data_IF_998808196632
#
_entry.id   IF_998808196632
#
_cell.length_a   1.000
_cell.length_b   1.000
_cell.length_c   1.000
_cell.angle_alpha   90.00
_cell.angle_beta   90.00
_cell.angle_gamma   90.00
#
_symmetry.space_group_name_H-M   'P 1'
#
loop_
_entity.id
_entity.type
_entity.pdbx_description
1 polymer ?
#
# COMPACT_ATOMS: atom_id res chain seq x y z
N UNK A 1 2.97 9.78 -13.67
CA UNK A 1 2.54 10.91 -12.68
C UNK A 1 3.78 11.85 -12.81
N UNK A 2 4.93 11.65 -12.76
CA UNK A 2 6.00 12.52 -12.45
C UNK A 2 6.28 13.43 -13.73
N UNK A 3 6.14 12.35 -15.36
CA UNK A 3 6.32 12.93 -16.04
C UNK A 3 5.33 14.19 -16.67
N UNK A 4 3.85 14.00 -16.32
CA UNK A 4 2.66 14.42 -16.78
C UNK A 4 2.35 16.08 -15.74
N UNK A 5 3.23 15.72 -14.17
CA UNK A 5 3.72 16.83 -13.42
C UNK A 5 4.55 17.75 -14.04
N UNK A 6 5.53 17.01 -14.24
CA UNK A 6 6.29 17.79 -15.10
C UNK A 6 6.23 18.33 -16.67
N UNK A 7 5.72 18.16 -17.48
CA UNK A 7 4.67 19.04 -18.50
C UNK A 7 4.00 20.55 -18.11
N UNK A 8 3.07 19.47 -17.22
CA UNK A 8 1.88 20.55 -16.23
C UNK A 8 2.61 21.78 -16.10
N UNK A 9 4.30 21.51 -15.10
CA UNK A 9 4.55 22.73 -14.67
C UNK A 9 5.11 23.57 -15.92
N UNK A 10 6.08 22.56 -17.05
CA UNK A 10 6.26 23.72 -18.39
C UNK A 10 5.37 24.69 -19.04
N UNK A 11 3.88 23.85 -19.03
CA UNK A 11 3.31 24.10 -19.61
C UNK A 11 2.47 25.85 -18.70
N UNK A 12 2.78 25.61 -17.39
CA UNK A 12 1.76 26.35 -16.45
C UNK A 12 3.41 27.77 -16.60
N UNK A 13 4.92 27.13 -16.57
CA UNK A 13 5.87 27.86 -16.55
C UNK A 13 5.72 29.16 -17.82
N UNK A 14 5.70 28.61 -18.65
CA UNK A 14 5.45 29.45 -20.34
C UNK A 14 4.28 30.23 -20.22
N UNK A 15 3.55 29.81 -19.56
CA UNK A 15 1.99 30.89 -19.71
C UNK A 15 2.20 32.27 -18.88
N UNK A 16 2.94 31.67 -17.69
CA UNK A 16 3.42 32.85 -16.96
C UNK A 16 4.30 33.83 -17.39
N UNK A 17 5.65 33.08 -18.34
CA UNK A 17 6.39 33.71 -18.80
C UNK A 17 6.04 34.80 -19.84
N UNK A 18 4.89 34.16 -20.60
CA UNK A 18 4.08 34.66 -21.76
C UNK A 18 3.65 35.85 -21.30
N UNK A 19 2.64 35.90 -20.32
CA UNK A 19 2.24 36.59 -19.38
C UNK A 19 2.78 37.97 -18.83
N UNK A 20 3.87 37.66 -18.13
CA UNK A 20 4.51 38.82 -17.66
C UNK A 20 5.73 39.23 -18.49
N UNK A 21 6.09 39.03 -19.50
CA UNK A 21 6.79 39.34 -20.65
C UNK A 21 6.23 40.59 -21.26
N UNK A 22 4.70 40.69 -21.28
CA UNK A 22 3.82 41.29 -22.08
C UNK A 22 3.87 42.64 -21.32
N UNK A 23 3.81 42.53 -19.97
CA UNK A 23 3.49 43.64 -19.07
C UNK A 23 4.60 44.70 -18.28
N UNK A 24 5.76 44.14 -18.19
CA UNK A 24 6.61 44.65 -17.62
C UNK A 24 8.29 45.07 -18.34
N UNK A 25 8.10 46.32 -18.71
CA UNK A 25 9.99 46.80 -19.61
C UNK A 25 11.06 46.27 -18.46
N UNK A 26 11.06 45.73 -17.28
CA UNK A 26 11.93 45.93 -16.45
C UNK A 26 12.65 44.42 -16.52
N UNK A 27 12.12 43.63 -17.28
CA UNK A 27 12.51 42.36 -17.63
C UNK A 27 13.68 41.83 -18.22
N UNK A 28 14.63 43.10 -18.81
CA UNK A 28 15.72 42.97 -19.44
C UNK A 28 16.57 42.86 -18.76
N UNK A 29 16.80 42.49 -17.32
CA UNK A 29 17.92 42.62 -16.52
C UNK A 29 18.74 40.68 -16.51
N UNK A 30 19.86 40.77 -16.19
CA UNK A 30 20.25 39.38 -15.71
C UNK A 30 19.81 38.32 -15.07
N UNK A 31 19.60 37.08 -15.99
CA UNK A 31 18.60 36.19 -15.61
C UNK A 31 17.99 35.38 -13.92
N UNK A 32 20.08 35.82 -13.62
CA UNK A 32 20.00 34.88 -12.03
C UNK A 32 19.07 35.86 -10.78
N UNK A 33 18.68 37.09 -11.14
CA UNK A 33 18.20 37.92 -10.35
C UNK A 33 16.77 38.00 -10.70
N UNK A 34 16.43 37.50 -11.78
CA UNK A 34 14.92 37.33 -12.15
C UNK A 34 14.03 36.43 -11.47
N UNK A 35 15.19 34.89 -11.60
CA UNK A 35 14.51 33.93 -10.67
C UNK A 35 14.56 33.87 -9.27
N UNK A 36 15.81 34.61 -8.69
CA UNK A 36 15.06 34.80 -6.77
C UNK A 36 13.89 35.77 -7.00
N UNK A 37 13.91 36.45 -7.61
CA UNK A 37 13.05 37.57 -7.27
C UNK A 37 11.32 36.96 -7.60
N UNK A 38 11.39 36.15 -8.21
CA UNK A 38 10.10 35.95 -8.73
C UNK A 38 9.95 34.62 -7.92
N UNK A 39 10.71 33.93 -7.57
CA UNK A 39 10.78 32.57 -6.30
C UNK A 39 10.59 33.42 -4.84
N UNK A 40 11.21 34.38 -4.70
CA UNK A 40 10.73 35.29 -3.62
C UNK A 40 8.94 35.76 -3.31
N UNK A 41 8.78 36.75 -4.48
CA UNK A 41 7.42 36.92 -5.24
C UNK A 41 6.37 35.88 -4.82
N UNK A 42 6.61 34.37 -5.35
CA UNK A 42 5.82 33.24 -5.12
C UNK A 42 5.79 32.69 -4.20
N UNK A 43 7.01 32.73 -3.35
CA UNK A 43 6.79 32.53 -1.75
C UNK A 43 6.09 33.76 -0.71
N UNK A 44 6.30 34.92 -1.09
CA UNK A 44 5.40 35.80 -0.72
C UNK A 44 3.86 36.01 -0.91
N UNK A 45 3.50 35.37 -2.00
CA UNK A 45 1.74 35.65 -2.68
C UNK A 45 1.17 34.14 -1.55
N UNK A 46 1.98 33.34 -1.28
CA UNK A 46 1.47 31.70 -0.11
C UNK A 46 1.27 32.46 0.82
N UNK A 47 2.21 33.08 1.89
CA UNK A 47 2.03 33.82 3.37
C UNK A 47 1.21 34.93 3.57
N UNK A 48 1.00 35.72 2.37
CA UNK A 48 0.09 37.46 2.40
C UNK A 48 -1.06 37.18 1.69
N UNK A 49 -1.51 36.36 0.63
CA UNK A 49 -3.27 36.19 0.15
C UNK A 49 -4.00 36.33 0.87
N UNK A 50 -4.21 36.46 2.36
CA UNK A 50 -5.01 36.70 3.11
C UNK A 50 -5.78 38.23 3.37
N UNK A 51 -4.41 39.34 2.61
CA UNK A 51 -4.93 40.85 2.75
C UNK A 51 -3.95 41.49 1.42
N UNK A 52 -5.21 41.56 0.88
CA UNK A 52 -5.27 43.16 0.06
C UNK A 52 -6.62 42.68 -1.09
N UNK A 53 -7.11 43.60 -1.16
CA UNK A 53 -8.36 44.02 -1.87
C UNK A 53 -7.56 44.65 -2.85
N UNK A 54 -6.82 44.24 -4.03
CA UNK A 54 -6.66 44.50 -5.42
C UNK A 54 -5.62 44.07 -6.74
N UNK A 55 -5.85 42.89 -6.38
CA UNK A 55 -5.15 42.18 -8.09
C UNK A 55 -5.86 42.59 -9.06
N UNK A 56 -5.31 42.93 -9.93
CA UNK A 56 -5.55 43.24 -11.28
C UNK A 56 -6.22 41.74 -11.82
N UNK A 57 -7.00 41.36 -12.79
CA UNK A 57 -7.27 40.22 -13.70
C UNK A 57 -5.98 39.05 -13.79
N UNK A 58 -4.93 40.12 -14.01
CA UNK A 58 -3.78 38.75 -14.37
C UNK A 58 -2.99 38.83 -13.40
N UNK A 59 -2.99 39.17 -12.15
CA UNK A 59 -2.99 38.45 -10.95
C UNK A 59 -3.67 37.41 -10.30
N UNK A 60 -4.87 37.55 -10.26
CA UNK A 60 -6.16 36.43 -10.24
C UNK A 60 -5.24 35.11 -10.90
N UNK A 61 -5.34 35.26 -12.33
CA UNK A 61 -5.00 34.33 -12.81
C UNK A 61 -4.00 33.34 -12.90
N UNK A 62 -2.93 34.34 -12.52
CA UNK A 62 -1.41 33.77 -11.84
C UNK A 62 -1.84 33.25 -10.20
N UNK A 63 -2.65 33.41 -9.28
CA UNK A 63 -3.08 32.74 -8.34
C UNK A 63 -3.44 31.68 -8.75
N UNK A 64 -4.17 31.27 -9.61
CA UNK A 64 -5.41 30.32 -10.04
C UNK A 64 -4.64 29.12 -10.37
N UNK A 65 -3.65 29.32 -10.76
CA UNK A 65 -2.92 28.29 -11.45
C UNK A 65 -1.75 27.95 -10.70
N UNK A 66 -1.31 29.30 -9.81
CA UNK A 66 -0.85 28.61 -8.69
C UNK A 66 -1.01 27.92 -7.74
N UNK A 67 -2.30 27.88 -7.15
CA UNK A 67 -3.03 26.91 -6.54
C UNK A 67 -3.06 25.38 -7.20
N UNK A 68 -3.35 25.47 -8.50
CA UNK A 68 -3.20 24.70 -9.07
C UNK A 68 -1.72 23.32 -8.85
N UNK A 69 -1.03 24.45 -8.97
CA UNK A 69 -0.13 23.49 -8.88
C UNK A 69 0.81 23.10 -7.71
N UNK A 70 0.41 23.77 -6.39
CA UNK A 70 0.48 23.22 -5.17
C UNK A 70 -0.89 21.97 -4.64
N UNK A 71 -2.01 22.02 -5.78
CA UNK A 71 -3.08 21.38 -5.51
C UNK A 71 -2.44 19.55 -6.21
N UNK A 72 -1.57 19.38 -7.23
CA UNK A 72 -0.90 18.57 -8.02
C UNK A 72 0.53 18.02 -7.30
N UNK A 73 1.10 18.96 -6.13
CA UNK A 73 2.16 18.66 -5.32
C UNK A 73 1.81 17.63 -4.70
N UNK A 74 0.45 18.34 -4.11
CA UNK A 74 -0.14 17.89 -2.20
C UNK A 74 -0.72 16.58 -2.61
N UNK A 75 -1.57 16.49 -4.02
CA UNK A 75 -1.91 15.32 -4.12
C UNK A 75 -1.20 13.99 -4.75
N UNK A 76 -0.15 14.23 -5.40
CA UNK A 76 1.40 13.28 -5.53
C UNK A 76 1.98 12.97 -4.45
N UNK A 77 2.04 13.75 -3.35
CA UNK A 77 2.80 13.58 -2.14
C UNK A 77 1.91 12.41 -1.34
N UNK A 78 0.47 12.75 -1.49
CA UNK A 78 -0.58 11.74 -0.93
C UNK A 78 -1.08 10.75 -1.86
N UNK A 79 -0.83 10.83 -2.94
CA UNK A 79 -1.04 9.46 -3.34
C UNK A 79 0.34 8.55 -3.15
N UNK A 80 2.15 8.74 -3.45
CA UNK A 80 2.61 8.48 -3.13
C UNK A 80 3.69 7.75 -1.84
N UNK A 81 2.67 8.47 -0.83
CA UNK A 81 2.87 8.09 0.78
C UNK A 81 1.54 7.22 0.82
N UNK A 82 0.77 7.15 0.33
CA UNK A 82 -0.16 6.44 0.35
C UNK A 82 -0.12 4.81 -0.56
N UNK A 83 0.34 4.79 -1.66
CA UNK A 83 1.43 4.08 -2.11
C UNK A 83 2.46 3.28 -1.54
N UNK A 84 3.04 4.31 -0.59
CA UNK A 84 4.09 3.57 0.52
C UNK A 84 3.18 2.43 1.49
N UNK A 85 2.40 3.39 2.18
CA UNK A 85 1.56 3.11 3.18
C UNK A 85 1.02 1.09 3.00
N UNK A 86 0.09 1.33 1.81
CA UNK A 86 -0.44 0.38 1.53
C UNK A 86 0.47 -1.16 0.94
N UNK A 87 1.96 -1.03 0.25
CA UNK A 87 3.03 -1.58 0.27
C UNK A 87 3.25 -2.79 1.05
N UNK A 88 3.23 -1.53 2.09
CA UNK A 88 3.69 -1.95 3.49
C UNK A 88 2.54 -2.71 4.11
N UNK A 89 1.83 -2.57 4.34
CA UNK A 89 0.29 -3.18 4.45
C UNK A 89 0.23 -4.62 3.67
N UNK A 90 0.67 -4.74 2.87
CA UNK A 90 0.67 -5.81 1.71
C UNK A 90 1.69 -6.62 2.09
N UNK A 91 3.28 -6.19 2.51
CA UNK A 91 4.29 -6.82 3.02
C UNK A 91 4.18 -8.24 4.37
N UNK A 92 2.88 -8.60 4.36
CA UNK A 92 3.03 -9.89 5.11
C UNK A 92 4.14 -10.94 4.46
N UNK A 93 5.05 -11.06 5.28
CA UNK A 93 6.13 -11.81 5.02
C UNK A 93 5.92 -13.62 4.23
N UNK A 94 4.35 -13.84 4.39
CA UNK A 94 3.61 -14.90 3.78
C UNK A 94 2.60 -14.08 2.83
N UNK A 95 2.40 -14.36 2.19
CA UNK A 95 1.38 -13.85 0.92
C UNK A 95 0.53 -15.38 0.61
N UNK A 96 1.06 -16.69 1.21
CA UNK A 96 0.08 -17.70 0.65
C UNK A 96 1.06 -18.96 0.18
N UNK A 97 0.24 -19.79 -0.32
CA UNK A 97 1.06 -21.62 -0.10
C UNK A 97 2.24 -21.58 -0.86
N UNK A 98 2.72 -20.68 -1.97
CA UNK A 98 3.84 -20.67 -2.80
C UNK A 98 5.07 -20.23 -1.58
N UNK A 99 4.35 -19.01 -0.79
CA UNK A 99 5.76 -18.30 -0.17
C UNK A 99 5.72 -19.33 1.26
N UNK A 100 4.95 -20.11 1.65
CA UNK A 100 5.06 -21.03 2.77
C UNK A 100 6.40 -22.49 2.20
N UNK A 101 6.10 -22.47 0.78
CA UNK A 101 6.91 -23.89 0.57
C UNK A 101 8.32 -23.35 -0.06
N UNK A 102 8.84 -22.25 -0.20
CA UNK A 102 9.61 -21.51 -0.55
C UNK A 102 10.43 -21.18 0.64
N UNK A 103 9.81 -20.49 1.65
CA UNK A 103 10.16 -20.12 2.98
C UNK A 103 11.14 -21.44 3.65
N UNK A 104 11.87 -21.40 5.15
CA UNK A 104 12.11 -21.79 6.08
C UNK A 104 11.32 -21.65 7.49
N UNK A 105 10.24 -20.76 7.46
CA UNK A 105 9.34 -21.17 8.47
C UNK A 105 8.63 -22.32 9.24
N UNK A 106 8.38 -22.21 10.39
CA UNK A 106 7.43 -23.37 10.85
C UNK A 106 6.20 -23.02 10.61
N UNK A 107 5.38 -24.40 10.21
CA UNK A 107 3.88 -24.04 9.91
C UNK A 107 3.49 -25.12 11.03
N UNK A 108 2.26 -24.37 11.45
CA UNK A 108 0.71 -25.18 12.03
C UNK A 108 0.15 -26.12 11.25
N UNK A 109 -0.40 -27.03 12.14
CA UNK A 109 -1.63 -27.73 11.61
C UNK A 109 -2.13 -28.67 12.33
N UNK A 110 -3.39 -28.91 12.26
CA UNK A 110 -4.59 -29.40 13.03
C UNK A 110 -3.52 -31.40 13.41
N UNK A 111 -3.75 -31.69 14.37
CA UNK A 111 -3.14 -32.60 14.87
C UNK A 111 -4.21 -33.93 14.54
N UNK A 112 -3.85 -34.92 13.42
CA UNK A 112 -4.80 -36.23 12.77
C UNK A 112 -5.49 -35.43 11.81
N UNK A 113 -5.55 -33.56 11.36
CA UNK A 113 -6.04 -33.76 9.83
C UNK A 113 -5.11 -34.29 8.58
N UNK A 114 -5.92 -34.41 7.43
CA UNK A 114 -5.23 -34.27 6.35
C UNK A 114 -3.86 -33.43 5.57
N UNK A 115 -3.98 -32.06 6.48
CA UNK A 115 -2.88 -30.90 6.17
C UNK A 115 -1.79 -31.52 6.25
N UNK A 116 -1.29 -32.44 7.76
CA UNK A 116 0.06 -32.79 7.54
C UNK A 116 0.61 -33.74 6.33
N UNK A 117 -0.33 -34.78 5.53
CA UNK A 117 0.15 -35.43 4.66
C UNK A 117 -0.25 -34.62 3.38
N UNK A 118 -0.82 -33.84 3.28
CA UNK A 118 -0.64 -32.59 2.03
C UNK A 118 0.15 -31.94 2.25
N UNK A 119 0.60 -30.96 3.09
CA UNK A 119 2.17 -30.45 3.27
C UNK A 119 3.18 -31.59 2.57
N UNK A 120 3.61 -32.37 3.65
CA UNK A 120 4.59 -33.45 3.02
C UNK A 120 4.70 -33.68 1.65
N UNK A 121 3.83 -34.49 1.38
CA UNK A 121 3.94 -35.73 0.09
C UNK A 121 3.63 -34.90 -0.96
N UNK A 122 2.62 -34.08 -0.98
CA UNK A 122 2.00 -33.30 -2.05
C UNK A 122 2.90 -32.02 -2.14
N UNK A 123 2.94 -31.13 -1.27
CA UNK A 123 3.49 -29.52 -1.40
C UNK A 123 5.27 -29.89 -1.11
N UNK A 124 5.66 -30.93 -0.57
CA UNK A 124 7.51 -31.44 -0.37
C UNK A 124 7.82 -30.58 0.88
N UNK A 125 7.07 -29.90 1.79
CA UNK A 125 7.35 -29.45 2.74
C UNK A 125 7.93 -30.25 3.95
N UNK A 126 8.74 -30.36 4.70
CA UNK A 126 9.85 -31.22 5.40
C UNK A 126 9.07 -31.63 6.69
N UNK A 127 8.80 -32.33 7.37
CA UNK A 127 8.10 -32.63 8.22
C UNK A 127 8.82 -32.27 9.54
N UNK A 128 9.79 -31.69 9.77
CA UNK A 128 10.75 -30.89 10.62
C UNK A 128 10.01 -29.17 10.71
N UNK A 129 9.92 -28.86 10.20
CA UNK A 129 8.99 -27.63 9.69
C UNK A 129 7.53 -27.89 10.44
N UNK A 130 6.90 -28.80 10.48
CA UNK A 130 5.32 -29.22 10.66
C UNK A 130 5.31 -29.05 12.01
N UNK A 131 4.56 -28.30 12.76
CA UNK A 131 4.27 -28.50 14.54
C UNK A 131 2.56 -28.93 14.40
N UNK A 132 2.40 -30.03 14.98
CA UNK A 132 1.43 -30.41 15.17
C UNK A 132 0.73 -29.69 16.10
N UNK A 133 -0.75 -29.02 15.80
CA UNK A 133 -1.12 -28.45 16.92
C UNK A 133 -2.65 -29.00 17.35
N UNK A 134 -2.98 -29.38 18.65
CA UNK A 134 -4.23 -30.12 18.97
C UNK A 134 -5.35 -28.98 19.32
N UNK A 135 -5.20 -28.07 19.77
CA UNK A 135 -5.99 -26.76 20.22
C UNK A 135 -6.51 -26.00 19.60
N UNK A 136 -7.46 -25.16 19.54
CA UNK A 136 -7.86 -23.26 18.86
C UNK A 136 -6.75 -22.36 19.78
N UNK A 137 -6.99 -22.87 21.04
CA UNK A 137 -5.40 -22.01 21.80
C UNK A 137 -4.30 -22.05 21.61
N UNK A 138 -4.02 -23.50 21.26
CA UNK A 138 -2.50 -23.46 20.84
C UNK A 138 -2.11 -22.62 19.60
N UNK A 139 -3.14 -22.89 18.63
CA UNK A 139 -3.07 -22.09 17.62
C UNK A 139 -2.80 -20.09 17.76
N UNK A 140 -3.65 -19.63 18.67
CA UNK A 140 -3.30 -18.67 18.79
C UNK A 140 -1.77 -18.21 19.92
N UNK A 141 -1.90 -18.89 20.51
CA UNK A 141 -0.12 -18.69 21.31
C UNK A 141 0.75 -19.38 20.52
N UNK A 142 0.85 -20.33 19.87
CA UNK A 142 2.16 -20.29 18.52
C UNK A 142 1.95 -19.41 17.37
N UNK A 143 1.09 -18.76 17.32
CA UNK A 143 1.37 -17.25 15.99
C UNK A 143 1.58 -16.49 17.12
N UNK A 144 1.14 -15.85 18.62
CA UNK A 144 1.21 -15.26 19.50
C UNK A 144 2.92 -14.90 19.45
N UNK A 145 3.03 -16.21 19.88
CA UNK A 145 4.49 -16.36 20.70
C UNK A 145 5.78 -16.69 18.76
N UNK A 146 5.62 -16.77 17.85
CA UNK A 146 6.60 -16.76 16.84
C UNK A 146 6.80 -18.07 16.80
N UNK A 147 6.21 -19.14 17.54
CA UNK A 147 6.73 -20.30 17.12
C UNK A 147 6.32 -20.95 15.88
N UNK A 148 5.14 -20.50 15.45
CA UNK A 148 4.94 -21.03 13.59
C UNK A 148 4.62 -19.43 13.10
N UNK A 149 4.79 -19.11 11.79
CA UNK A 149 4.45 -18.18 10.92
C UNK A 149 3.25 -17.85 10.17
N UNK A 150 2.53 -19.82 10.43
CA UNK A 150 1.25 -19.26 9.93
C UNK A 150 0.62 -21.09 10.69
N UNK A 151 -0.66 -20.99 10.60
CA UNK A 151 -1.58 -22.10 10.42
C UNK A 151 -2.65 -22.57 9.14
N UNK A 152 -2.25 -24.12 9.34
CA UNK A 152 -2.85 -24.45 8.27
C UNK A 152 -3.88 -25.29 8.81
N UNK A 153 -5.18 -25.43 8.10
CA UNK A 153 -6.17 -26.24 8.43
C UNK A 153 -7.41 -26.08 7.78
N UNK A 154 -8.45 -26.71 7.86
CA UNK A 154 -9.64 -27.01 6.72
C UNK A 154 -10.68 -25.56 6.98
N UNK A 155 -11.03 -25.24 6.27
CA UNK A 155 -11.78 -23.33 6.28
C UNK A 155 -12.71 -23.27 7.41
N UNK A 156 -13.80 -24.44 7.65
CA UNK A 156 -14.53 -24.52 8.84
C UNK A 156 -14.25 -23.90 10.22
N UNK A 157 -12.78 -25.32 10.16
CA UNK A 157 -12.28 -24.94 11.67
C UNK A 157 -11.61 -23.52 11.94
N UNK A 158 -10.85 -22.58 10.71
CA UNK A 158 -10.23 -21.57 10.35
C UNK A 158 -11.64 -20.55 10.71
N UNK A 159 -12.51 -20.63 10.01
CA UNK A 159 -13.65 -19.46 10.10
C UNK A 159 -14.37 -19.66 11.83
N UNK A 160 -14.48 -20.82 12.24
CA UNK A 160 -14.69 -21.12 13.73
C UNK A 160 -13.71 -19.95 14.53
N UNK A 161 -12.14 -20.26 14.50
CA UNK A 161 -11.00 -19.88 15.52
C UNK A 161 -11.19 -18.31 15.37
N UNK A 162 -11.37 -17.52 14.14
CA UNK A 162 -11.17 -16.20 14.09
C UNK A 162 -12.63 -15.75 14.06
N UNK A 163 -13.78 -16.57 14.90
CA UNK A 163 -15.12 -15.66 15.13
C UNK A 163 -14.66 -15.30 16.80
N UNK A 164 -13.66 -16.19 17.06
CA UNK A 164 -13.19 -15.88 18.78
C UNK A 164 -12.09 -15.03 18.52
N UNK A 165 -11.22 -14.86 17.77
CA UNK A 165 -10.14 -14.74 17.31
C UNK A 165 -9.70 -13.46 16.47
N UNK A 166 -10.42 -12.15 16.43
CA UNK A 166 -9.98 -11.14 15.40
C UNK A 166 -8.55 -10.94 15.42
N UNK A 167 -7.89 -11.04 15.90
CA UNK A 167 -6.44 -10.84 15.75
C UNK A 167 -5.75 -10.92 14.52
N UNK A 168 -6.26 -12.42 13.92
CA UNK A 168 -5.95 -13.12 13.25
C UNK A 168 -6.56 -12.77 11.73
N UNK A 169 -5.79 -13.38 10.83
CA UNK A 169 -6.85 -13.18 9.27
C UNK A 169 -6.09 -14.56 8.12
N UNK A 170 -6.80 -14.60 7.41
CA UNK A 170 -6.76 -16.06 6.34
C UNK A 170 -6.09 -14.85 5.44
N UNK A 171 -4.68 -15.33 5.16
CA UNK A 171 -3.67 -14.70 3.83
C UNK A 171 -3.49 -15.93 2.70
N UNK A 172 -4.06 -15.82 1.96
CA UNK A 172 -3.59 -16.23 0.62
C UNK A 172 -5.10 -16.84 -0.17
N UNK A 173 -5.35 -17.54 -1.02
CA UNK A 173 -6.13 -18.18 -1.76
C UNK A 173 -5.92 -19.99 -1.02
N UNK A 174 -7.23 -20.06 -0.89
CA UNK A 174 -7.78 -21.79 -0.91
C UNK A 174 -7.26 -22.21 -2.29
N UNK A 175 -6.55 -23.62 -1.47
CA UNK A 175 -5.83 -24.01 -2.68
C UNK A 175 -5.76 -25.70 -2.70
N UNK A 176 -6.58 -26.48 -1.92
CA UNK A 176 -7.38 -27.71 -1.80
C UNK A 176 -9.01 -27.15 -2.44
N UNK A 177 -9.65 -28.36 -3.45
CA UNK A 177 -10.86 -28.41 -3.98
C UNK A 177 -11.17 -29.81 -3.15
N UNK A 178 -11.17 -30.60 -1.40
CA UNK A 178 -11.83 -31.27 -1.21
C UNK A 178 -12.79 -31.12 -0.36
N UNK A 179 -13.45 -31.82 -0.02
CA UNK A 179 -14.88 -32.07 0.41
C UNK A 179 -15.30 -32.89 1.65
N UNK A 180 -16.05 -32.86 2.50
CA UNK A 180 -16.73 -33.85 3.48
C UNK A 180 -17.05 -34.58 3.15
N UNK A 181 -16.78 -36.33 3.13
CA UNK A 181 -17.85 -37.06 2.83
C UNK A 181 -17.61 -38.59 3.89
N UNK A 182 -18.81 -38.76 3.78
CA UNK A 182 -19.42 -40.16 4.12
C UNK A 182 -19.10 -41.61 3.87
N UNK A 183 -18.09 -42.18 4.52
CA UNK A 183 -18.03 -43.59 3.81
C UNK A 183 -18.25 -44.52 5.32
N UNK A 184 -19.47 -45.59 4.01
CA UNK A 184 -20.25 -46.48 4.55
C UNK A 184 -20.02 -47.85 4.18
N UNK A 185 -19.29 -49.02 5.03
CA UNK A 185 -18.95 -49.89 4.52
C UNK A 185 -20.28 -50.83 3.47
N UNK A 186 -19.68 -51.36 2.60
CA UNK A 186 -20.89 -51.75 1.49
C UNK A 186 -21.68 -53.41 2.28
N UNK A 187 -22.68 -52.75 2.12
CA UNK A 187 -23.58 -53.93 2.84
C UNK A 187 -24.95 -53.78 4.07
N UNK A 188 -24.77 -52.28 4.32
CA UNK A 188 -25.94 -52.26 5.21
C UNK A 188 -26.77 -50.35 4.43
#
# INVERSE_FOLDING_TARGET
>A
MWAVTAIFFLVVGAVVWILEHRINDEFRGPPRKQLVTILWFSFSTLFFSHRENTVSTLGRLVLIIWLFVVLIINSSYTASLTSILTVQQLSSTIKGIDSLITSNVQIGFQVGSFAENYLNEELGIAKTRLVALGKPEEYADALKNGTVAAVVDERPYVDLFLSEHCEFSIIGQEFTRSGWGFRFTPGH
#
